data_IF_391229468354
#
_entry.id   IF_391229468354
#
_cell.length_a   1.000
_cell.length_b   1.000
_cell.length_c   1.000
_cell.angle_alpha   90.00
_cell.angle_beta   90.00
_cell.angle_gamma   90.00
#
_symmetry.space_group_name_H-M   'P 1'
#
loop_
_entity.id
_entity.type
_entity.pdbx_description
1 polymer ?
#
# COMPACT_ATOMS: atom_id res chain seq x y z
N UNK A 1 4.91 -18.17 11.31
CA UNK A 1 4.47 -19.18 10.34
C UNK A 1 5.35 -18.05 9.23
N UNK A 2 6.12 -19.11 8.77
CA UNK A 2 7.46 -18.70 7.68
C UNK A 2 7.32 -18.13 6.44
N UNK A 3 8.32 -16.51 6.80
CA UNK A 3 8.09 -15.75 5.87
C UNK A 3 8.28 -16.52 4.13
N UNK A 4 7.25 -17.03 3.53
CA UNK A 4 7.21 -16.87 1.98
C UNK A 4 7.16 -16.32 0.90
N UNK A 5 8.17 -14.81 1.69
CA UNK A 5 8.17 -13.81 0.72
C UNK A 5 8.94 -14.04 -0.33
N UNK A 6 8.62 -13.89 -1.98
CA UNK A 6 9.09 -13.59 -2.87
C UNK A 6 10.56 -12.58 -2.61
N UNK A 7 12.02 -13.58 -2.67
CA UNK A 7 13.12 -12.88 -2.28
C UNK A 7 13.46 -11.43 -3.48
N UNK A 8 13.12 -10.42 -3.45
CA UNK A 8 13.43 -9.66 -4.47
C UNK A 8 13.84 -8.63 -3.89
N UNK A 9 14.96 -7.36 -3.66
CA UNK A 9 15.33 -6.02 -3.25
C UNK A 9 14.58 -5.61 -4.08
N UNK A 10 13.99 -4.54 -2.65
CA UNK A 10 12.95 -3.80 -2.61
C UNK A 10 11.21 -3.95 -2.99
N UNK A 11 10.89 -5.60 -2.79
CA UNK A 11 9.62 -5.63 -2.30
C UNK A 11 9.59 -6.03 -0.83
N UNK A 12 8.33 -5.74 -0.70
CA UNK A 12 8.12 -5.40 0.71
C UNK A 12 7.06 -5.91 1.03
N UNK A 13 6.28 -6.85 1.72
CA UNK A 13 4.89 -7.85 2.23
C UNK A 13 4.54 -6.89 4.01
N UNK A 14 3.67 -6.95 3.52
CA UNK A 14 2.99 -5.95 4.43
C UNK A 14 1.33 -6.60 4.98
N UNK A 15 0.61 -6.04 5.60
CA UNK A 15 -0.59 -6.57 5.81
C UNK A 15 -2.01 -5.74 5.94
N UNK A 16 -1.75 -4.75 6.00
CA UNK A 16 -2.48 -3.73 5.76
C UNK A 16 -2.18 -2.12 5.11
N UNK A 17 -3.38 -1.72 4.56
CA UNK A 17 -2.65 -0.54 3.48
C UNK A 17 -2.26 1.03 4.06
N UNK A 18 -2.43 0.77 5.45
CA UNK A 18 -1.38 2.02 6.31
C UNK A 18 -0.51 1.51 6.40
N UNK A 19 0.22 0.79 6.39
CA UNK A 19 1.62 -0.02 7.08
C UNK A 19 2.30 0.04 5.11
N UNK A 20 1.33 0.09 3.92
CA UNK A 20 1.70 0.28 2.86
C UNK A 20 2.44 1.33 2.74
N UNK A 21 1.53 2.33 3.10
CA UNK A 21 1.60 4.31 2.67
C UNK A 21 2.70 4.54 3.44
N UNK A 22 2.70 4.09 5.12
CA UNK A 22 3.66 4.35 5.54
C UNK A 22 5.04 3.63 5.45
N UNK A 23 5.48 2.75 4.80
CA UNK A 23 6.50 2.45 3.97
C UNK A 23 6.84 3.39 3.28
N UNK A 24 5.80 3.12 2.14
CA UNK A 24 6.28 3.96 0.96
C UNK A 24 6.39 5.64 1.37
N UNK A 25 5.93 6.05 2.07
CA UNK A 25 6.12 7.44 2.35
C UNK A 25 7.72 7.77 2.14
N UNK A 26 8.29 6.58 3.66
CA UNK A 26 9.66 6.27 3.49
C UNK A 26 10.44 5.86 2.79
N UNK A 27 9.94 5.40 1.84
CA UNK A 27 11.41 4.97 0.60
C UNK A 27 11.16 5.74 -0.90
N UNK A 28 9.89 6.44 -0.67
CA UNK A 28 9.70 6.74 -2.18
C UNK A 28 10.64 8.80 -2.59
N UNK A 29 11.82 8.23 -3.27
CA UNK A 29 12.26 9.31 -3.03
C UNK A 29 11.72 10.95 -3.65
N UNK A 30 12.62 11.88 -3.54
CA UNK A 30 11.86 13.52 -4.44
C UNK A 30 12.06 12.95 -5.93
N UNK A 31 10.71 13.58 -6.80
CA UNK A 31 10.80 13.81 -7.73
C UNK A 31 10.34 11.84 -8.58
N UNK A 32 10.18 11.47 -7.46
CA UNK A 32 9.11 9.89 -7.77
C UNK A 32 7.60 9.91 -7.65
N UNK A 33 7.16 8.77 -7.83
CA UNK A 33 5.82 9.07 -7.83
C UNK A 33 5.73 7.59 -6.94
N UNK A 34 4.55 7.87 -6.33
CA UNK A 34 4.04 6.47 -5.23
C UNK A 34 2.35 6.49 -5.48
N UNK A 35 2.33 4.76 -6.71
CA UNK A 35 1.10 4.71 -7.59
C UNK A 35 0.30 3.36 -6.33
N UNK A 36 -0.84 3.67 -5.99
CA UNK A 36 -1.87 2.53 -5.55
C UNK A 36 -2.76 1.73 -7.07
N UNK A 37 -2.18 1.05 -7.19
CA UNK A 37 -2.75 -0.15 -8.50
C UNK A 37 -2.27 -1.98 -8.15
N UNK A 38 -3.71 -1.98 -6.94
CA UNK A 38 -3.33 -3.08 -6.46
C UNK A 38 -3.61 -4.75 -7.50
N UNK A 39 -4.03 -4.62 -8.45
CA UNK A 39 -4.62 -5.34 -9.11
C UNK A 39 -5.06 -6.67 -9.14
N UNK A 40 -5.69 -6.04 -7.80
CA UNK A 40 -6.70 -7.53 -6.37
C UNK A 40 -8.54 -6.50 -6.37
N UNK A 41 -9.24 -7.49 -6.06
CA UNK A 41 -10.47 -6.84 -5.69
C UNK A 41 -9.97 -6.17 -4.38
N UNK A 42 -11.39 -5.21 -3.75
CA UNK A 42 -11.40 -4.58 -2.57
C UNK A 42 -11.99 -5.77 -1.96
N UNK A 43 -12.79 -6.41 -1.51
CA UNK A 43 -13.68 -6.75 -0.77
C UNK A 43 -13.38 -7.43 0.25
N UNK A 44 -12.18 -7.42 0.28
CA UNK A 44 -11.04 -7.94 1.52
C UNK A 44 -11.50 -7.59 2.61
N UNK A 45 -11.05 -6.42 2.81
CA UNK A 45 -11.05 -5.85 3.95
C UNK A 45 -11.45 -4.26 3.45
N UNK A 46 -12.50 -3.79 2.45
CA UNK A 46 -12.79 -2.72 2.03
C UNK A 46 -14.19 -2.95 1.42
N UNK A 47 -15.18 -1.95 2.20
CA UNK A 47 -16.68 -2.23 1.39
C UNK A 47 -16.69 -1.98 -0.15
N UNK A 48 -16.03 -1.46 -0.50
CA UNK A 48 -15.87 -1.26 -2.46
C UNK A 48 -14.36 -0.54 -2.77
N UNK A 49 -13.97 -0.56 -4.00
CA UNK A 49 -12.64 0.18 -4.25
C UNK A 49 -12.56 1.75 -4.01
N UNK A 50 -13.87 2.36 -4.38
CA UNK A 50 -14.27 3.52 -3.66
C UNK A 50 -13.15 4.22 -2.48
N UNK A 51 -13.68 3.04 -1.33
CA UNK A 51 -13.42 3.17 -0.27
C UNK A 51 -11.84 2.89 0.35
N UNK A 52 -11.81 2.02 -0.40
CA UNK A 52 -10.11 1.94 -0.32
C UNK A 52 -9.37 2.92 -1.06
N UNK A 53 -9.72 3.41 -2.22
CA UNK A 53 -9.11 4.94 -2.80
C UNK A 53 -9.24 5.79 -1.80
N UNK A 54 -10.19 6.07 -0.85
CA UNK A 54 -10.77 7.12 0.12
C UNK A 54 -9.52 6.73 1.42
N UNK A 55 -9.46 6.09 1.54
CA UNK A 55 -8.42 5.51 2.95
C UNK A 55 -7.33 5.78 2.17
N UNK A 56 -7.05 5.70 0.99
CA UNK A 56 -5.57 5.56 0.29
C UNK A 56 -5.17 7.19 0.62
N UNK A 57 -6.14 8.30 -0.13
CA UNK A 57 -5.92 9.79 -0.22
C UNK A 57 -5.50 10.01 1.37
N UNK A 58 -6.58 10.01 2.39
CA UNK A 58 -6.56 10.32 3.38
C UNK A 58 -4.88 9.84 4.38
N UNK A 59 -4.80 8.62 4.05
CA UNK A 59 -3.55 7.97 4.30
C UNK A 59 -2.10 8.59 4.21
N UNK A 60 -2.43 8.92 2.61
CA UNK A 60 -1.42 9.81 1.85
C UNK A 60 -0.97 11.34 2.12
N UNK A 61 -1.97 11.91 2.12
CA UNK A 61 -1.83 13.63 2.76
C UNK A 61 -2.62 14.10 3.74
N UNK A 62 -2.96 13.11 4.26
CA UNK A 62 -4.45 13.89 5.41
C UNK A 62 -3.52 13.64 6.80
N UNK A 63 -2.41 12.56 6.90
CA UNK A 63 -1.69 12.28 7.98
C UNK A 63 -0.47 12.82 7.92
#
# INVERSE_FOLDING_TARGET
MEKKGLLRPGLYQVETLEEAVSLAKKLTRPHHACVLSPAASSYDHFKNFEHRGDVFRKLAFEE
#
